data_IF_524732282637
#
_entry.id   IF_524732282637
#
_cell.length_a   1.000
_cell.length_b   1.000
_cell.length_c   1.000
_cell.angle_alpha   90.00
_cell.angle_beta   90.00
_cell.angle_gamma   90.00
#
_symmetry.space_group_name_H-M   'P 1'
#
loop_
_entity.id
_entity.type
_entity.pdbx_description
1 polymer ?
#
# COMPACT_ATOMS: atom_id res chain seq x y z
N UNK A 1 -21.22 -2.86 -15.31
CA UNK A 1 -19.94 -2.77 -16.53
C UNK A 1 -19.48 -2.57 -15.37
N UNK A 2 -18.58 -3.61 -14.93
CA UNK A 2 -17.03 -4.24 -14.43
C UNK A 2 -15.81 -4.16 -14.97
N UNK A 3 -15.49 -3.16 -15.86
CA UNK A 3 -14.31 -3.50 -16.67
C UNK A 3 -13.17 -3.88 -16.26
N UNK A 4 -12.48 -4.67 -16.63
CA UNK A 4 -11.74 -5.77 -16.25
C UNK A 4 -10.25 -4.60 -16.65
N UNK A 5 -10.02 -4.01 -15.21
CA UNK A 5 -8.90 -3.14 -15.18
C UNK A 5 -8.18 -4.19 -14.01
N UNK A 6 -7.77 -5.58 -14.58
CA UNK A 6 -6.54 -6.56 -14.13
C UNK A 6 -4.97 -6.08 -14.47
N UNK A 7 -5.73 -5.63 -15.91
CA UNK A 7 -3.74 -5.65 -16.31
C UNK A 7 -3.61 -3.83 -16.51
N UNK A 8 -2.33 -3.79 -15.61
CA UNK A 8 -1.91 -2.24 -16.14
C UNK A 8 -1.49 -2.09 -17.19
N UNK A 9 -2.17 -1.42 -18.02
CA UNK A 9 -1.48 -0.78 -19.04
C UNK A 9 -0.30 0.51 -19.39
N UNK A 10 0.68 -0.07 -19.34
CA UNK A 10 2.27 0.48 -19.59
C UNK A 10 3.15 0.39 -20.40
N UNK A 11 3.79 1.11 -20.74
CA UNK A 11 4.78 1.07 -22.19
C UNK A 11 6.66 0.98 -21.24
N UNK A 12 7.37 0.96 -22.11
CA UNK A 12 8.50 0.90 -21.67
C UNK A 12 9.13 2.32 -20.72
N UNK A 13 9.04 3.44 -21.25
CA UNK A 13 9.28 4.90 -20.76
C UNK A 13 8.49 4.44 -19.31
N UNK A 14 7.19 4.50 -19.24
CA UNK A 14 6.49 4.51 -17.78
C UNK A 14 7.38 3.42 -16.98
N UNK A 15 7.60 2.07 -17.14
CA UNK A 15 8.53 1.14 -16.54
C UNK A 15 9.66 1.99 -15.71
N UNK A 16 10.33 2.74 -16.60
CA UNK A 16 11.58 3.53 -16.78
C UNK A 16 11.40 4.95 -15.25
N UNK A 17 10.69 5.70 -15.94
CA UNK A 17 9.84 6.36 -14.85
C UNK A 17 9.22 6.32 -13.40
N UNK A 18 8.78 4.76 -13.62
CA UNK A 18 8.17 4.61 -12.33
C UNK A 18 9.71 3.89 -11.10
N UNK A 19 11.09 3.42 -12.24
CA UNK A 19 12.35 2.67 -11.89
C UNK A 19 12.86 3.93 -11.14
N UNK A 20 12.59 5.30 -11.44
CA UNK A 20 13.69 6.62 -11.85
C UNK A 20 13.20 6.97 -10.21
N UNK A 21 11.40 7.01 -10.00
CA UNK A 21 11.45 7.58 -9.22
C UNK A 21 11.22 7.01 -7.67
N UNK A 22 11.13 5.85 -8.17
CA UNK A 22 11.00 4.63 -6.82
C UNK A 22 12.46 4.89 -6.16
N UNK A 23 12.75 5.04 -4.50
CA UNK A 23 14.12 4.96 -3.99
C UNK A 23 13.91 4.19 -3.14
N UNK A 24 15.58 3.72 -3.15
CA UNK A 24 15.96 2.35 -2.39
C UNK A 24 16.48 3.09 -1.07
N UNK A 25 16.52 4.15 -0.59
CA UNK A 25 17.26 4.82 0.19
C UNK A 25 16.09 4.44 1.77
N UNK A 26 16.09 4.12 2.86
CA UNK A 26 15.36 3.45 3.81
C UNK A 26 14.67 4.77 4.61
N UNK A 27 15.29 5.97 4.42
CA UNK A 27 14.77 7.47 5.34
C UNK A 27 13.39 7.42 4.47
N UNK A 28 13.63 7.95 3.00
CA UNK A 28 12.33 8.01 1.94
C UNK A 28 11.39 7.02 2.02
N UNK A 29 12.15 5.59 2.29
CA UNK A 29 11.02 4.51 2.44
C UNK A 29 10.53 4.43 3.52
N UNK A 30 10.65 4.78 4.83
CA UNK A 30 10.33 5.00 6.26
C UNK A 30 8.87 6.04 5.87
N UNK A 31 9.43 7.41 5.40
CA UNK A 31 8.97 8.58 5.55
C UNK A 31 7.73 8.23 4.48
N UNK A 32 7.91 7.76 3.33
CA UNK A 32 6.72 6.85 2.57
C UNK A 32 5.43 6.39 3.50
N UNK A 33 6.04 5.33 4.09
CA UNK A 33 5.43 4.68 4.88
C UNK A 33 4.66 5.00 6.07
N UNK A 34 5.10 6.21 6.63
CA UNK A 34 4.66 6.50 7.74
C UNK A 34 3.62 8.18 7.04
N UNK A 35 3.67 8.54 6.06
CA UNK A 35 2.94 9.12 5.12
C UNK A 35 1.39 8.98 5.16
N UNK A 36 1.85 7.65 4.74
CA UNK A 36 0.59 6.46 4.22
C UNK A 36 -0.26 6.32 5.66
N UNK A 37 0.32 6.14 6.40
CA UNK A 37 -0.24 5.22 7.93
C UNK A 37 -0.88 7.11 8.86
N UNK A 38 -0.18 7.78 8.63
CA UNK A 38 -0.51 9.05 9.29
C UNK A 38 -1.84 9.65 8.28
N UNK A 39 -1.92 9.68 7.34
CA UNK A 39 -3.01 10.18 6.61
C UNK A 39 -3.97 9.06 6.24
N UNK A 40 -4.02 7.90 6.83
CA UNK A 40 -5.44 7.03 7.03
C UNK A 40 -5.73 7.76 8.68
N UNK A 41 -4.81 7.53 9.19
CA UNK A 41 -5.25 8.09 11.00
C UNK A 41 -5.57 9.28 11.28
N UNK A 42 -5.37 10.38 10.14
CA UNK A 42 -6.10 11.28 10.02
C UNK A 42 -7.14 11.17 9.88
N UNK A 43 -7.29 10.98 8.59
CA UNK A 43 -8.75 11.02 7.92
C UNK A 43 -9.84 10.00 8.20
N UNK A 44 -9.33 9.18 9.04
CA UNK A 44 -10.50 7.53 9.70
C UNK A 44 -9.61 7.53 10.89
N UNK A 45 -9.69 8.42 12.05
CA UNK A 45 -9.32 8.21 12.91
C UNK A 45 -9.49 7.01 14.21
N UNK A 46 -10.74 6.08 13.72
CA UNK A 46 -11.32 5.06 14.38
C UNK A 46 -10.27 3.90 13.71
N UNK A 47 -9.25 3.76 12.81
CA UNK A 47 -8.35 2.59 12.01
C UNK A 47 -7.04 2.67 13.20
N UNK A 48 -6.86 3.83 14.01
CA UNK A 48 -6.00 3.42 15.02
C UNK A 48 -6.19 2.25 16.28
N UNK A 49 -7.89 1.84 16.34
CA UNK A 49 -7.85 1.56 17.37
C UNK A 49 -7.41 -0.18 16.88
N UNK A 50 -7.28 -0.62 15.53
CA UNK A 50 -6.17 -2.06 15.03
C UNK A 50 -4.90 -2.27 15.21
N UNK A 51 -4.82 -1.19 16.32
CA UNK A 51 -3.24 -1.06 16.55
C UNK A 51 -2.84 -1.06 17.90
N UNK A 52 -2.95 -1.91 18.85
CA UNK A 52 -3.10 -2.11 20.53
C UNK A 52 -2.55 -1.06 20.88
N UNK A 53 -1.31 -0.91 20.22
CA UNK A 53 -0.11 -0.51 20.83
C UNK A 53 -0.27 1.16 20.58
N UNK A 54 -1.18 1.91 19.79
CA UNK A 54 -1.61 3.13 19.91
C UNK A 54 -1.93 3.45 21.15
N UNK A 55 -3.23 3.13 21.93
CA UNK A 55 -3.48 3.43 22.87
C UNK A 55 -2.58 3.44 24.37
N UNK A 56 -1.62 2.61 24.47
CA UNK A 56 -0.73 2.75 25.29
C UNK A 56 0.53 3.54 24.83
N UNK A 57 0.50 4.28 23.86
CA UNK A 57 1.78 5.62 23.96
C UNK A 57 1.22 6.60 23.63
N UNK A 58 -0.22 6.91 23.56
CA UNK A 58 -1.31 7.76 24.22
C UNK A 58 -1.60 8.18 25.26
N UNK A 59 -1.95 7.04 26.20
CA UNK A 59 -2.15 7.08 27.44
C UNK A 59 -0.86 7.42 28.35
N UNK A 60 0.35 7.17 27.76
CA UNK A 60 1.69 7.83 28.45
C UNK A 60 2.11 9.26 27.79
N UNK A 61 1.17 9.99 27.31
CA UNK A 61 1.82 10.87 26.11
C UNK A 61 2.69 11.12 25.76
N UNK A 62 2.78 10.07 24.75
CA UNK A 62 4.32 9.47 24.08
C UNK A 62 3.60 9.46 22.60
N UNK A 63 4.34 10.01 21.34
CA UNK A 63 4.01 10.48 20.17
C UNK A 63 4.01 9.00 19.71
N UNK A 64 2.98 8.21 19.03
CA UNK A 64 2.97 6.82 19.13
C UNK A 64 4.02 7.03 17.76
N UNK A 65 4.15 7.59 16.68
CA UNK A 65 4.85 7.41 15.35
C UNK A 65 5.99 7.24 15.27
N UNK A 66 6.83 7.58 16.78
CA UNK A 66 8.10 7.66 17.16
C UNK A 66 8.77 6.24 17.82
N UNK A 67 7.45 5.79 17.60
CA UNK A 67 7.34 3.97 18.32
C UNK A 67 8.36 3.39 17.29
N UNK A 68 8.48 1.93 17.89
CA UNK A 68 9.09 0.99 17.36
C UNK A 68 7.90 0.06 16.30
N UNK A 69 6.82 -0.32 16.68
CA UNK A 69 5.67 -0.55 16.28
C UNK A 69 5.26 0.07 15.09
N UNK A 70 5.09 0.96 15.11
CA UNK A 70 5.22 2.46 14.19
C UNK A 70 5.82 1.76 12.90
N UNK A 71 6.97 2.41 13.30
CA UNK A 71 8.15 2.16 12.26
C UNK A 71 7.96 0.66 11.41
N UNK A 72 7.93 -0.60 12.14
CA UNK A 72 7.89 -1.83 11.69
C UNK A 72 6.54 -1.66 10.63
N UNK A 73 5.22 -1.25 10.96
CA UNK A 73 4.29 -1.69 10.86
C UNK A 73 4.38 -0.66 9.17
N UNK A 74 5.22 0.94 9.57
CA UNK A 74 5.20 1.60 7.79
C UNK A 74 5.97 0.94 7.12
N UNK A 75 7.14 0.03 7.52
CA UNK A 75 8.17 -0.28 6.68
C UNK A 75 7.16 -1.57 6.37
N UNK A 76 6.50 -2.83 6.89
CA UNK A 76 5.74 -3.95 5.91
C UNK A 76 5.19 -3.46 4.95
N UNK A 77 4.27 -2.02 4.82
CA UNK A 77 3.21 -1.88 4.12
C UNK A 77 4.13 -1.28 2.58
N UNK A 78 5.70 -0.49 2.93
CA UNK A 78 6.71 0.26 1.68
C UNK A 78 6.90 -1.70 1.32
N UNK A 79 7.25 -2.12 1.64
CA UNK A 79 8.21 -3.28 1.08
C UNK A 79 6.92 -4.58 0.76
N UNK A 80 5.38 -3.87 0.76
CA UNK A 80 4.06 -4.32 -0.06
C UNK A 80 4.58 -3.87 -1.62
N UNK A 81 4.45 -2.22 -1.50
CA UNK A 81 4.83 -1.49 -2.35
C UNK A 81 6.17 -1.94 -3.33
N UNK A 82 7.66 -2.17 -2.69
CA UNK A 82 8.60 -2.16 -3.10
C UNK A 82 8.84 -3.83 -4.12
N UNK A 83 7.93 -4.76 -3.49
CA UNK A 83 8.21 -5.91 -4.52
C UNK A 83 7.18 -6.48 -5.12
N UNK A 84 6.09 -4.96 -5.33
CA UNK A 84 5.66 -5.19 -7.04
C UNK A 84 6.14 -4.29 -7.97
N UNK A 85 6.86 -2.85 -7.14
CA UNK A 85 8.03 -2.19 -8.35
C UNK A 85 8.86 -3.31 -8.88
N UNK A 86 9.60 -4.06 -7.78
CA UNK A 86 10.65 -5.03 -8.37
C UNK A 86 10.03 -5.55 -9.61
N UNK A 87 8.78 -6.35 -9.56
CA UNK A 87 7.94 -6.87 -10.36
C UNK A 87 7.34 -6.66 -11.48
N UNK A 88 7.51 -5.36 -11.93
CA UNK A 88 6.66 -4.38 -12.91
C UNK A 88 6.61 -4.63 -14.16
N UNK A 89 7.72 -5.60 -14.54
CA UNK A 89 7.94 -6.26 -16.03
C UNK A 89 6.54 -7.54 -15.75
N UNK A 90 6.34 -7.64 -14.59
CA UNK A 90 5.57 -9.57 -14.21
C UNK A 90 4.55 -9.42 -13.47
N UNK A 91 3.76 -7.97 -13.43
CA UNK A 91 2.65 -7.82 -12.66
C UNK A 91 1.77 -8.57 -12.43
N UNK A 92 1.62 -9.47 -13.50
CA UNK A 92 0.81 -11.00 -13.59
C UNK A 92 1.05 -11.99 -12.29
N UNK A 93 2.14 -11.58 -11.85
CA UNK A 93 2.76 -12.64 -10.94
C UNK A 93 2.59 -12.17 -9.71
N UNK A 94 2.06 -11.22 -9.25
CA UNK A 94 2.02 -10.09 -8.06
C UNK A 94 0.48 -10.25 -7.62
N UNK A 95 -0.36 -10.57 -8.12
CA UNK A 95 -1.87 -11.10 -7.71
C UNK A 95 -1.85 -11.81 -6.89
N UNK A 96 -1.26 -13.28 -7.04
CA UNK A 96 -1.24 -14.20 -5.75
C UNK A 96 -0.59 -13.20 -4.53
N UNK A 97 0.39 -12.69 -4.65
CA UNK A 97 0.83 -12.31 -3.65
C UNK A 97 -0.05 -11.91 -2.69
N UNK A 98 -0.50 -10.67 -3.22
CA UNK A 98 -1.27 -9.48 -2.74
C UNK A 98 -2.86 -9.88 -2.49
N UNK A 99 -3.23 -10.69 -3.38
CA UNK A 99 -4.70 -11.55 -2.95
C UNK A 99 -4.12 -12.15 -1.51
N UNK A 100 -3.26 -12.89 -0.99
CA UNK A 100 -2.67 -13.56 -0.01
C UNK A 100 -2.86 -12.59 1.56
N UNK A 101 -1.76 -11.49 1.06
CA UNK A 101 -2.41 -10.29 1.87
C UNK A 101 -3.60 -9.75 2.36
N UNK A 102 -4.68 -9.81 1.38
CA UNK A 102 -5.93 -9.80 1.53
C UNK A 102 -6.42 -10.68 2.42
N UNK A 103 -6.54 -12.14 2.15
CA UNK A 103 -6.76 -13.29 2.90
C UNK A 103 -6.25 -12.98 4.46
N UNK A 104 -4.90 -12.74 4.68
CA UNK A 104 -4.09 -12.34 6.03
C UNK A 104 -5.00 -11.19 6.64
N UNK A 105 -5.80 -10.22 6.13
CA UNK A 105 -6.28 -9.12 6.57
C UNK A 105 -7.98 -9.93 7.00
N UNK A 106 -8.25 -10.45 6.55
CA UNK A 106 -9.14 -11.35 7.34
C UNK A 106 -9.50 -11.27 8.84
N UNK A 107 -8.20 -12.16 9.76
CA UNK A 107 -8.30 -12.36 10.84
C UNK A 107 -8.38 -10.49 11.70
N UNK A 108 -8.03 -9.30 11.14
CA UNK A 108 -8.51 -8.33 11.55
C UNK A 108 -9.77 -7.79 11.49
N UNK A 109 -10.74 -8.39 10.83
CA UNK A 109 -12.60 -8.07 11.22
C UNK A 109 -13.00 -7.94 12.02
N UNK A 110 -12.71 -9.35 12.71
CA UNK A 110 -12.82 -9.10 14.50
C UNK A 110 -12.94 -7.98 15.23
N UNK A 111 -11.62 -7.30 14.49
CA UNK A 111 -11.35 -6.46 15.49
C UNK A 111 -11.41 -4.83 14.93
N UNK A 112 -12.47 -4.86 13.81
CA UNK A 112 -13.45 -3.69 13.13
C UNK A 112 -12.64 -3.34 12.16
N UNK A 113 -11.93 -4.14 11.20
CA UNK A 113 -11.25 -3.99 9.91
C UNK A 113 -12.85 -4.00 8.54
N UNK A 114 -12.52 -2.70 7.98
CA UNK A 114 -14.06 -2.69 7.09
C UNK A 114 -13.59 -2.90 5.95
N UNK A 115 -14.04 -3.78 5.14
CA UNK A 115 -13.84 -3.63 3.83
C UNK A 115 -13.76 -2.03 3.05
N UNK A 116 -14.70 -1.24 3.48
CA UNK A 116 -14.22 0.28 3.34
C UNK A 116 -12.91 0.91 3.61
N UNK A 117 -12.19 0.49 4.29
CA UNK A 117 -10.79 0.91 4.55
C UNK A 117 -9.39 0.74 3.40
N UNK A 118 -10.04 -0.35 3.04
CA UNK A 118 -9.34 -0.42 1.39
C UNK A 118 -9.19 0.69 0.17
N UNK A 119 -10.58 1.33 0.31
CA UNK A 119 -10.61 2.71 -0.47
C UNK A 119 -9.85 3.74 0.07
N UNK A 120 -9.67 3.87 1.59
CA UNK A 120 -8.75 4.73 1.97
C UNK A 120 -7.57 4.74 2.05
N UNK A 121 -7.12 3.36 2.27
CA UNK A 121 -5.78 3.19 1.48
C UNK A 121 -5.29 3.56 0.21
N UNK A 122 -6.32 2.95 -0.46
CA UNK A 122 -5.58 3.78 -2.07
C UNK A 122 -5.39 5.48 -2.35
N UNK A 123 -6.26 6.01 -1.20
CA UNK A 123 -6.12 7.64 -1.49
C UNK A 123 -5.07 7.68 -0.51
N UNK A 124 -5.10 6.93 0.44
CA UNK A 124 -3.22 7.37 1.79
C UNK A 124 -1.94 7.23 0.37
N UNK A 125 -1.85 6.41 -0.20
CA UNK A 125 -0.63 5.70 -1.30
C UNK A 125 -0.44 6.74 -1.92
N UNK A 126 -1.95 7.49 -2.67
CA UNK A 126 -2.02 8.26 -3.79
C UNK A 126 -1.46 9.32 -3.61
N UNK A 127 -1.88 10.04 -2.42
CA UNK A 127 -1.31 11.66 -1.63
C UNK A 127 -0.19 11.04 -1.35
N UNK A 128 -0.01 10.68 -0.58
CA UNK A 128 2.30 10.48 -0.04
C UNK A 128 2.78 10.56 -1.54
N UNK A 129 2.12 9.48 -2.37
CA UNK A 129 3.57 9.57 -3.62
C UNK A 129 3.34 10.78 -4.48
N UNK A 130 1.84 11.24 -4.39
CA UNK A 130 1.79 12.41 -4.78
C UNK A 130 3.01 14.42 -4.18
N UNK A 131 3.02 13.83 -3.12
CA UNK A 131 3.41 14.77 -2.17
C UNK A 131 5.03 14.31 -2.16
N UNK A 132 5.27 12.77 -2.52
CA UNK A 132 6.85 12.40 -3.03
C UNK A 132 7.51 13.04 -3.86
N UNK A 133 6.47 12.81 -5.08
CA UNK A 133 6.88 13.38 -6.54
C UNK A 133 7.30 15.14 -6.17
N UNK A 134 6.01 15.72 -5.62
CA UNK A 134 6.58 17.12 -5.59
C UNK A 134 8.49 17.26 -5.16
N UNK A 135 8.78 16.92 -4.21
CA UNK A 135 10.09 16.63 -3.91
C UNK A 135 11.10 16.45 -4.70
N UNK A 136 10.74 16.04 -5.96
CA UNK A 136 11.95 15.08 -6.76
C UNK A 136 11.82 16.49 -7.91
N UNK A 137 13.01 16.71 -7.88
CA UNK A 137 13.55 18.15 -8.71
C UNK A 137 14.14 18.06 -10.09
N UNK A 138 14.00 16.71 -10.40
CA UNK A 138 14.40 16.30 -11.91
C UNK A 138 13.62 16.20 -12.79
N UNK A 139 11.96 16.00 -12.47
CA UNK A 139 11.04 15.86 -13.24
C UNK A 139 10.50 16.65 -14.12
N UNK A 140 10.90 16.96 -15.58
CA UNK A 140 9.91 18.04 -16.38
C UNK A 140 8.09 17.74 -15.63
N UNK A 141 7.48 18.73 -16.42
CA UNK A 141 5.97 18.79 -15.67
C UNK A 141 5.54 17.69 -16.24
N UNK A 142 5.68 17.14 -17.88
CA UNK A 142 5.01 16.29 -18.48
C UNK A 142 5.21 14.76 -17.78
N UNK A 143 6.36 14.52 -17.46
CA UNK A 143 7.03 13.49 -16.36
C UNK A 143 6.59 13.26 -14.87
N UNK A 144 5.97 15.09 -14.50
CA UNK A 144 5.52 14.89 -13.05
C UNK A 144 3.76 14.49 -13.02
N UNK A 145 3.25 15.11 -14.31
CA UNK A 145 1.51 14.52 -14.56
C UNK A 145 1.77 13.10 -15.13
N UNK A 146 2.81 12.47 -15.78
CA UNK A 146 2.65 11.52 -16.13
C UNK A 146 2.85 10.14 -14.75
N UNK A 147 4.14 10.19 -14.19
CA UNK A 147 4.13 9.75 -13.20
C UNK A 147 3.40 9.38 -12.22
N UNK A 148 2.72 10.56 -11.22
CA UNK A 148 1.32 10.80 -11.19
C UNK A 148 0.26 9.54 -11.18
N UNK A 149 -0.14 9.60 -12.58
CA UNK A 149 -1.05 8.24 -13.41
C UNK A 149 -0.51 7.80 -13.07
N UNK A 150 0.55 6.79 -13.50
CA UNK A 150 1.66 5.69 -13.35
C UNK A 150 1.52 5.27 -11.47
N UNK A 151 1.91 6.18 -10.54
CA UNK A 151 1.52 5.49 -9.02
C UNK A 151 0.36 5.66 -8.42
N UNK A 152 -0.43 6.19 -9.35
CA UNK A 152 -2.19 6.12 -9.20
C UNK A 152 -2.39 4.70 -9.26
N UNK A 153 -1.76 4.17 -10.69
CA UNK A 153 -2.60 3.08 -11.57
C UNK A 153 -2.24 1.75 -10.52
N UNK A 154 -0.53 1.89 -10.23
CA UNK A 154 0.12 1.05 -9.40
C UNK A 154 -0.19 1.16 -7.91
N UNK A 155 -0.94 1.86 -7.50
CA UNK A 155 -1.54 1.69 -6.21
C UNK A 155 -3.09 1.44 -5.97
N UNK A 156 -4.06 1.71 -7.47
CA UNK A 156 -5.49 0.66 -7.89
C UNK A 156 -5.26 -1.04 -7.90
N UNK A 157 -4.05 -1.33 -8.89
CA UNK A 157 -3.33 -2.50 -8.86
C UNK A 157 -3.27 -3.55 -7.56
N UNK A 158 -2.58 -2.41 -6.28
CA UNK A 158 -1.93 -3.18 -5.09
C UNK A 158 -3.37 -3.42 -4.00
N UNK A 159 -4.21 -2.21 -4.12
CA UNK A 159 -5.40 -2.24 -3.33
C UNK A 159 -6.66 -3.23 -3.95
N UNK A 160 -7.01 -3.39 -5.12
CA UNK A 160 -7.73 -3.87 -6.45
C UNK A 160 -7.53 -5.65 -5.52
N UNK A 161 -6.56 -6.19 -5.66
CA UNK A 161 -5.96 -7.60 -5.54
C UNK A 161 -5.77 -7.84 -4.20
N UNK A 162 -5.38 -6.91 -2.85
CA UNK A 162 -5.81 -6.94 -1.83
C UNK A 162 -7.31 -7.45 -1.28
N UNK A 163 -7.64 -6.20 -1.73
CA UNK A 163 -9.59 -6.35 -1.54
C UNK A 163 -10.65 -7.50 -1.97
N UNK A 164 -9.72 -8.24 -3.27
CA UNK A 164 -10.25 -9.40 -3.66
C UNK A 164 -10.08 -10.64 -2.69
N UNK A 165 -8.70 -10.38 -2.49
CA UNK A 165 -8.05 -11.67 -1.37
C UNK A 165 -8.92 -11.37 0.04
N UNK A 166 -9.11 -10.16 0.40
CA UNK A 166 -10.03 -10.09 1.78
C UNK A 166 -11.56 -10.53 1.27
N UNK A 167 -11.88 -10.11 0.41
CA UNK A 167 -13.79 -10.02 0.25
C UNK A 167 -13.79 -11.53 0.10
N UNK A 168 -12.92 -12.71 -1.06
CA UNK A 168 -13.29 -13.70 -1.22
C UNK A 168 -12.76 -14.67 0.23
N UNK A 169 -11.62 -14.28 1.05
CA UNK A 169 -11.66 -14.55 1.81
C UNK A 169 -12.53 -14.33 3.81
N UNK A 170 -13.43 -13.60 3.51
CA UNK A 170 -14.54 -13.26 4.17
C UNK A 170 -15.76 -14.59 3.84
N UNK A 171 -15.97 -14.87 2.49
CA UNK A 171 -16.75 -15.77 2.18
C UNK A 171 -15.84 -17.74 2.32
N UNK A 172 -14.90 -17.67 2.88
CA UNK A 172 -14.01 -18.76 3.07
C UNK A 172 -13.32 -19.34 1.59
N UNK A 173 -13.62 -18.26 0.25
CA UNK A 173 -13.08 -18.61 -0.46
C UNK A 173 -11.46 -18.42 -0.83
N UNK A 174 -10.62 -19.12 -1.52
CA UNK A 174 -9.29 -19.27 -1.76
C UNK A 174 -8.90 -19.32 -3.38
N UNK A 175 -8.80 -18.22 -4.15
CA UNK A 175 -8.15 -18.88 -5.35
C UNK A 175 -6.87 -19.27 -5.74
N UNK A 176 -6.27 -18.50 -4.53
CA UNK A 176 -4.51 -18.99 -4.82
C UNK A 176 -4.32 -20.15 -3.51
N UNK A 177 -4.27 -21.28 -3.32
CA UNK A 177 -3.87 -22.23 -2.59
C UNK A 177 -2.71 -22.85 -2.56
N UNK A 178 -2.33 -22.76 -1.35
CA UNK A 178 -0.56 -22.46 -1.82
C UNK A 178 0.34 -21.40 -2.19
N UNK A 179 -0.36 -20.41 -1.92
CA UNK A 179 0.74 -19.22 -2.43
C UNK A 179 1.67 -18.63 -1.56
N UNK A 180 2.59 -18.07 -2.11
CA UNK A 180 3.86 -17.99 -1.40
C UNK A 180 3.65 -17.62 0.26
N UNK A 181 4.37 -18.85 1.21
CA UNK A 181 4.50 -17.96 2.46
C UNK A 181 5.56 -17.33 2.65
N UNK A 182 5.34 -16.28 2.80
CA UNK A 182 6.47 -15.13 2.98
C UNK A 182 6.26 -14.95 4.74
N UNK A 183 6.90 -15.16 5.75
CA UNK A 183 6.39 -15.33 7.31
C UNK A 183 7.11 -13.83 7.40
N UNK A 184 6.23 -13.42 7.67
CA UNK A 184 6.58 -11.89 8.63
C UNK A 184 6.77 -11.39 9.94
#
# INVERSE_FOLDING_TARGET
>A
YFLQMSEWQSNPSDKALLRDTWSDDWEDLYNLGSDIYLYIFKVMPACKSLFPWIPKYEAEGRDFAQGKEFRSQALKFVQTIAHVVNNVNHLERMEGFLYDIGQRHVQYASRGFKPQYWDIFQDAIQAALANKMKSLPKLTKEERERVILIWRDIALYIILHMKDGYNDGMKGVNRYPGGVIIDH
#
